data_IF_355051983927
#
_entry.id   IF_355051983927
#
_cell.length_a   1.000
_cell.length_b   1.000
_cell.length_c   1.000
_cell.angle_alpha   90.00
_cell.angle_beta   90.00
_cell.angle_gamma   90.00
#
_symmetry.space_group_name_H-M   'P 1'
#
loop_
_entity.id
_entity.type
_entity.pdbx_description
1 polymer ?
#
# COMPACT_ATOMS: atom_id res chain seq x y z
N UNK A 1 20.34 15.30 11.99
CA UNK A 1 19.05 15.67 12.61
C UNK A 1 18.15 15.51 11.01
N UNK A 2 18.73 16.73 10.56
CA UNK A 2 18.29 16.95 9.01
C UNK A 2 17.77 15.08 8.09
N UNK A 3 18.33 14.30 7.94
CA UNK A 3 18.39 12.94 7.59
C UNK A 3 17.64 12.09 8.32
N UNK A 4 17.88 11.94 9.46
CA UNK A 4 16.10 11.18 10.58
C UNK A 4 15.42 12.03 10.49
N UNK A 5 14.70 13.46 10.07
CA UNK A 5 14.17 14.09 9.69
C UNK A 5 13.39 13.56 8.12
N UNK A 6 14.04 13.77 7.35
CA UNK A 6 13.59 12.97 5.68
C UNK A 6 13.20 12.06 6.05
N UNK A 7 13.73 10.65 6.78
CA UNK A 7 13.39 9.25 6.36
C UNK A 7 11.94 9.35 7.27
N UNK A 8 11.74 10.06 8.38
CA UNK A 8 10.11 10.18 8.05
C UNK A 8 9.47 10.96 7.43
N UNK A 9 9.76 12.43 6.88
CA UNK A 9 9.03 12.90 6.01
C UNK A 9 9.26 11.76 4.47
N UNK A 10 10.07 11.11 3.89
CA UNK A 10 9.90 9.51 3.04
C UNK A 10 8.91 8.75 2.86
N UNK A 11 8.48 8.51 4.64
CA UNK A 11 7.40 7.37 5.23
C UNK A 11 6.20 8.00 4.77
N UNK A 12 5.88 9.55 5.08
CA UNK A 12 4.80 9.80 4.64
C UNK A 12 3.66 9.58 3.51
N UNK A 13 4.41 10.14 2.62
CA UNK A 13 3.57 9.21 1.11
C UNK A 13 3.63 8.19 1.39
N UNK A 14 4.41 7.51 1.23
CA UNK A 14 4.12 5.74 1.55
C UNK A 14 3.03 5.36 2.39
N UNK A 15 2.79 5.77 3.73
CA UNK A 15 1.87 6.22 4.16
C UNK A 15 0.53 6.32 3.55
N UNK A 16 0.34 7.67 3.10
CA UNK A 16 -0.51 8.25 2.11
C UNK A 16 -1.07 7.97 1.25
N UNK A 17 -0.26 7.01 0.57
CA UNK A 17 -0.23 6.03 -0.57
C UNK A 17 -1.10 5.05 -0.46
N UNK A 18 -0.82 3.58 0.74
CA UNK A 18 -1.21 2.61 1.30
C UNK A 18 -2.63 2.69 1.81
N UNK A 19 -3.05 4.07 2.59
CA UNK A 19 -4.09 4.59 3.12
C UNK A 19 -4.99 4.73 2.31
N UNK A 20 -4.41 5.68 1.24
CA UNK A 20 -5.46 6.28 0.46
C UNK A 20 -5.84 5.13 -0.67
N UNK A 21 -5.12 5.15 -1.64
CA UNK A 21 -4.84 3.96 -2.67
C UNK A 21 -5.08 2.39 -2.26
N UNK A 22 -4.84 2.05 -0.88
CA UNK A 22 -4.73 1.25 -0.50
C UNK A 22 -6.83 0.76 -0.39
N UNK A 23 -7.62 1.44 -0.55
CA UNK A 23 -8.74 1.03 -0.09
C UNK A 23 -9.26 1.06 -1.71
N UNK A 24 -9.24 2.05 -2.84
CA UNK A 24 -9.35 1.51 -4.07
C UNK A 24 -8.54 0.16 -5.10
N UNK A 25 -7.47 -0.16 -4.28
CA UNK A 25 -6.99 -1.56 -4.79
C UNK A 25 -8.08 -2.75 -3.84
N UNK A 26 -8.60 -2.47 -2.56
CA UNK A 26 -9.27 -3.13 -1.68
C UNK A 26 -10.55 -3.11 -2.78
N UNK A 27 -11.06 -2.03 -3.17
CA UNK A 27 -12.27 -2.19 -4.05
C UNK A 27 -12.16 -3.39 -5.01
N UNK A 28 -11.23 -2.94 -5.74
CA UNK A 28 -10.46 -3.92 -7.07
C UNK A 28 -10.26 -5.37 -6.61
N UNK A 29 -9.98 -5.27 -5.91
CA UNK A 29 -9.77 -6.74 -5.29
C UNK A 29 -11.32 -7.87 -5.07
N UNK A 30 -11.90 -7.00 -4.84
CA UNK A 30 -13.26 -7.56 -4.13
C UNK A 30 -14.59 -7.08 -5.48
N UNK A 31 -14.41 -6.13 -6.55
CA UNK A 31 -14.90 -5.86 -7.69
C UNK A 31 -15.65 -7.34 -7.61
N UNK A 32 -15.64 -8.45 -8.35
CA UNK A 32 -16.42 -9.67 -8.57
C UNK A 32 -16.83 -10.40 -7.53
N UNK A 33 -16.18 -10.23 -6.71
CA UNK A 33 -16.84 -10.92 -5.62
C UNK A 33 -18.50 -10.14 -4.67
N UNK A 34 -18.58 -8.63 -4.57
CA UNK A 34 -19.36 -8.27 -3.96
C UNK A 34 -20.27 -7.51 -5.24
N UNK A 35 -19.74 -7.19 -6.43
CA UNK A 35 -20.70 -6.82 -7.26
C UNK A 35 -20.90 -8.27 -8.83
N UNK A 36 -22.33 -8.52 -8.95
CA UNK A 36 -22.74 -9.51 -10.29
C UNK A 36 -23.80 -9.51 -11.21
N UNK A 37 -24.02 -7.73 -10.98
CA UNK A 37 -24.49 -7.40 -12.24
C UNK A 37 -23.47 -6.11 -12.42
N UNK A 38 -24.32 -5.91 -14.06
CA UNK A 38 -23.48 -4.74 -14.84
C UNK A 38 -23.47 -3.20 -13.45
N UNK A 39 -24.72 -3.19 -13.21
CA UNK A 39 -25.50 -1.78 -12.75
C UNK A 39 -24.28 -1.81 -10.93
N UNK A 40 -24.32 -2.84 -10.51
CA UNK A 40 -23.52 -3.64 -9.11
C UNK A 40 -21.87 -3.08 -9.47
N UNK A 41 -21.81 -3.31 -10.47
CA UNK A 41 -20.13 -2.97 -10.88
C UNK A 41 -19.89 -1.51 -10.74
N UNK A 42 -21.22 -1.18 -11.63
CA UNK A 42 -20.67 0.58 -11.74
C UNK A 42 -21.05 1.42 -10.44
N UNK A 43 -21.57 0.38 -9.35
CA UNK A 43 -21.77 0.83 -8.26
C UNK A 43 -20.55 0.95 -7.40
N UNK A 44 -19.84 -0.14 -7.58
CA UNK A 44 -18.31 -0.24 -6.83
C UNK A 44 -17.21 0.97 -8.09
N UNK A 45 -17.43 0.92 -9.07
CA UNK A 45 -16.26 1.59 -9.38
C UNK A 45 -16.67 3.61 -9.21
N UNK A 46 -18.08 3.77 -9.52
CA UNK A 46 -18.43 5.02 -8.73
C UNK A 46 -17.94 5.22 -7.41
N UNK A 47 -18.10 4.58 -6.00
CA UNK A 47 -17.73 4.65 -5.06
C UNK A 47 -16.11 5.09 -5.07
N UNK A 48 -15.15 4.62 -6.07
CA UNK A 48 -14.03 5.45 -6.02
C UNK A 48 -13.49 6.27 -7.70
N UNK A 49 -14.31 6.64 -8.25
CA UNK A 49 -13.96 7.58 -9.76
C UNK A 49 -13.60 8.71 -9.30
N UNK A 50 -14.17 9.39 -7.96
CA UNK A 50 -13.84 11.40 -8.19
C UNK A 50 -12.37 11.15 -7.68
N UNK A 51 -11.88 9.77 -6.97
CA UNK A 51 -10.27 10.53 -6.17
C UNK A 51 -9.71 9.22 -6.18
N UNK A 52 -10.13 8.25 -7.02
CA UNK A 52 -8.72 7.07 -7.48
C UNK A 52 -7.05 7.57 -8.16
N UNK A 53 -7.30 8.63 -8.97
CA UNK A 53 -6.31 9.42 -9.38
C UNK A 53 -5.46 10.30 -9.12
N UNK A 54 -6.53 11.38 -7.94
CA UNK A 54 -5.81 11.74 -6.85
C UNK A 54 -5.19 11.19 -5.81
N UNK A 55 -5.46 9.62 -5.33
CA UNK A 55 -4.97 8.89 -4.64
C UNK A 55 -3.61 8.29 -5.34
N UNK A 56 -3.07 8.03 -6.69
CA UNK A 56 -2.33 7.74 -7.02
C UNK A 56 -1.12 8.40 -7.25
N UNK A 57 -1.13 9.92 -6.65
CA UNK A 57 0.20 11.45 -6.78
C UNK A 57 0.96 10.84 -5.54
N UNK A 58 0.31 10.27 -4.54
CA UNK A 58 1.08 9.70 -3.35
C UNK A 58 1.97 9.10 -3.43
N UNK A 59 2.01 8.05 -4.58
CA UNK A 59 3.21 7.16 -4.83
C UNK A 59 4.26 7.61 -5.83
N UNK A 60 3.67 8.67 -7.01
CA UNK A 60 5.25 9.95 -7.39
C UNK A 60 5.27 10.06 -6.43
N UNK A 61 4.84 11.03 -4.93
CA UNK A 61 5.37 12.10 -4.00
C UNK A 61 5.97 11.29 -3.58
N UNK A 62 6.15 9.76 -3.30
CA UNK A 62 7.02 9.21 -2.42
C UNK A 62 8.09 8.83 -3.30
N UNK A 63 8.23 8.37 -4.48
CA UNK A 63 9.33 8.30 -5.82
C UNK A 63 9.78 9.76 -5.70
N UNK A 64 9.71 10.77 -5.87
CA UNK A 64 10.03 12.08 -5.50
C UNK A 64 10.46 12.27 -4.42
N UNK A 65 9.95 12.43 -3.46
CA UNK A 65 10.90 12.07 -2.08
C UNK A 65 12.25 11.44 -1.56
N UNK A 66 11.82 10.02 -2.41
CA UNK A 66 12.87 9.34 -2.11
C UNK A 66 14.61 9.48 -2.70
N UNK A 67 14.00 10.39 -4.55
CA UNK A 67 14.93 11.03 -5.14
C UNK A 67 15.29 11.68 -4.69
N UNK A 68 14.65 12.77 -4.27
CA UNK A 68 15.76 14.38 -3.63
C UNK A 68 16.18 14.07 -1.95
N UNK A 69 15.35 13.55 -1.35
CA UNK A 69 16.33 12.56 -0.31
C UNK A 69 17.53 12.11 0.40
N UNK A 70 17.18 10.81 -0.57
CA UNK A 70 17.76 9.69 -0.48
C UNK A 70 18.58 9.57 -2.05
N UNK A 71 19.33 10.34 -2.96
CA UNK A 71 19.54 9.96 -4.36
C UNK A 71 19.87 8.86 -4.65
N UNK A 72 20.97 8.09 -4.11
CA UNK A 72 22.09 6.73 -3.52
C UNK A 72 20.62 5.63 -3.63
N UNK A 73 19.65 5.80 -2.62
CA UNK A 73 18.95 5.02 -2.64
C UNK A 73 17.96 4.27 -3.45
N UNK A 74 17.48 5.88 -4.16
CA UNK A 74 16.79 5.55 -4.90
C UNK A 74 17.46 4.54 -6.52
N UNK A 75 18.66 5.49 -6.97
CA UNK A 75 19.18 4.61 -7.99
C UNK A 75 19.24 3.28 -7.68
N UNK A 76 19.97 2.88 -6.36
CA UNK A 76 20.63 1.13 -6.00
C UNK A 76 19.10 0.77 -6.03
N UNK A 77 17.65 1.15 -5.62
CA UNK A 77 16.86 0.35 -5.37
C UNK A 77 15.97 0.35 -6.60
N UNK A 78 15.87 1.46 -7.44
CA UNK A 78 15.22 0.92 -9.07
C UNK A 78 15.98 -0.24 -10.02
N UNK A 79 17.16 0.37 -9.69
CA UNK A 79 18.22 -0.39 -10.42
C UNK A 79 18.14 -2.03 -9.96
N UNK A 80 17.89 -2.54 -8.84
CA UNK A 80 18.13 -3.49 -7.69
C UNK A 80 16.47 -4.40 -8.00
N UNK A 81 15.64 -3.60 -8.00
CA UNK A 81 14.26 -4.04 -8.09
C UNK A 81 13.50 -4.04 -9.57
N UNK A 82 14.54 -3.51 -10.83
CA UNK A 82 14.13 -3.37 -11.88
C UNK A 82 12.96 -4.05 -12.74
N UNK A 83 13.30 -5.80 -12.29
CA UNK A 83 11.91 -6.02 -12.97
C UNK A 83 10.97 -6.29 -12.14
N UNK A 84 10.93 -6.40 -10.60
CA UNK A 84 9.14 -6.29 -10.16
C UNK A 84 8.97 -5.19 -10.18
N UNK A 85 9.29 -3.44 -10.01
CA UNK A 85 9.16 -2.15 -10.40
C UNK A 85 8.39 -2.28 -11.83
N UNK A 86 9.07 -2.80 -12.31
CA UNK A 86 8.44 -3.04 -14.10
C UNK A 86 7.16 -4.06 -14.03
N UNK A 87 6.96 -4.87 -13.38
CA UNK A 87 5.78 -5.27 -13.03
C UNK A 87 4.62 -4.42 -12.33
N UNK A 88 5.23 -3.63 -11.50
CA UNK A 88 3.89 -2.68 -10.45
C UNK A 88 3.63 -1.97 -11.73
N UNK A 89 5.26 -1.12 -12.70
CA UNK A 89 4.67 -0.54 -13.48
C UNK A 89 3.30 -0.82 -14.13
N UNK A 90 3.26 -2.09 -14.88
CA UNK A 90 2.41 -2.72 -15.69
C UNK A 90 1.32 -2.89 -15.21
N UNK A 91 1.16 -3.48 -14.29
CA UNK A 91 -0.31 -3.41 -12.62
C UNK A 91 -1.00 -1.96 -12.79
N UNK A 92 -0.05 -0.82 -13.02
CA UNK A 92 -0.79 0.27 -12.44
C UNK A 92 -1.43 0.63 -13.64
N UNK A 93 -0.65 0.64 -14.73
CA UNK A 93 -1.80 0.99 -16.11
C UNK A 93 -2.40 0.31 -16.43
N UNK A 94 -2.70 -1.74 -16.23
CA UNK A 94 -4.04 -2.38 -16.51
C UNK A 94 -5.28 -1.96 -15.80
N UNK A 95 -4.31 -1.38 -14.18
CA UNK A 95 -6.01 -1.11 -13.43
C UNK A 95 -6.28 0.67 -13.94
N UNK A 96 -5.61 1.13 -14.27
CA UNK A 96 -6.42 2.49 -14.86
C UNK A 96 -7.02 2.48 -16.09
N UNK A 97 -6.45 1.68 -16.75
CA UNK A 97 -7.38 0.97 -18.17
C UNK A 97 -8.68 0.47 -17.84
N UNK A 98 -8.72 -0.51 -16.67
CA UNK A 98 -9.64 -0.86 -16.23
C UNK A 98 -10.62 -0.38 -15.61
N UNK A 99 -10.64 0.81 -15.30
CA UNK A 99 -11.72 1.41 -14.78
C UNK A 99 -12.39 2.43 -15.73
N UNK A 100 -10.94 3.17 -16.76
CA UNK A 100 -10.94 4.19 -17.43
C UNK A 100 -12.09 3.66 -19.22
N UNK A 101 -11.22 2.51 -19.52
CA UNK A 101 -11.76 1.84 -20.59
C UNK A 101 -13.10 1.13 -20.65
N UNK A 102 -13.35 0.47 -19.90
CA UNK A 102 -14.36 -0.55 -18.96
C UNK A 102 -15.86 -0.14 -20.35
N UNK A 103 -15.93 1.33 -20.12
CA UNK A 103 -17.31 1.79 -20.92
C UNK A 103 -17.07 2.29 -22.21
N UNK A 104 -16.02 2.15 -23.04
CA UNK A 104 -16.06 2.44 -24.36
C UNK A 104 -16.60 1.69 -25.04
N UNK A 105 -16.73 0.43 -25.36
CA UNK A 105 -17.53 -0.37 -26.24
C UNK A 105 -18.72 -1.42 -25.20
N UNK A 106 -19.86 -1.25 -25.91
CA UNK A 106 -20.40 -1.31 -25.16
C UNK A 106 -20.81 -2.95 -25.53
N UNK A 107 -20.22 -4.00 -25.43
CA UNK A 107 -19.64 -5.05 -25.41
C UNK A 107 -19.36 -6.09 -24.49
N UNK A 108 -20.15 -7.16 -23.87
CA UNK A 108 -19.87 -7.87 -22.72
C UNK A 108 -18.46 -8.72 -22.17
N UNK A 109 -18.26 -8.79 -23.47
CA UNK A 109 -16.67 -9.69 -23.28
C UNK A 109 -15.47 -8.16 -23.08
N UNK A 110 -15.56 -7.25 -23.34
CA UNK A 110 -14.88 -6.02 -23.17
C UNK A 110 -14.99 -5.72 -21.94
N UNK A 111 -16.00 -5.19 -21.34
CA UNK A 111 -16.54 -5.05 -20.12
C UNK A 111 -16.04 -6.19 -18.86
N UNK A 112 -16.27 -7.55 -19.38
CA UNK A 112 -15.45 -8.79 -18.54
C UNK A 112 -14.41 -8.64 -18.24
N UNK A 113 -13.17 -8.40 -19.66
CA UNK A 113 -12.01 -8.06 -19.45
C UNK A 113 -10.98 -7.27 -18.82
N UNK A 114 -11.96 -5.71 -18.83
CA UNK A 114 -11.79 -4.91 -18.10
C UNK A 114 -11.66 -5.06 -16.51
N UNK A 115 -13.08 -5.36 -16.26
CA UNK A 115 -13.47 -5.75 -14.90
C UNK A 115 -12.41 -6.71 -14.66
N UNK A 116 -12.07 -8.19 -15.42
CA UNK A 116 -10.83 -9.05 -14.59
C UNK A 116 -9.57 -8.27 -14.32
N UNK A 117 -9.12 -7.57 -15.14
CA UNK A 117 -8.00 -6.87 -15.09
C UNK A 117 -7.92 -5.53 -14.10
N UNK A 118 -9.08 -4.95 -13.84
CA UNK A 118 -9.53 -4.41 -12.71
C UNK A 118 -8.83 -4.64 -11.63
N UNK A 119 -9.35 -6.39 -11.11
CA UNK A 119 -9.09 -7.07 -10.10
C UNK A 119 -8.17 -8.01 -9.64
N UNK A 120 -7.57 -8.32 -10.92
CA UNK A 120 -5.98 -8.84 -10.97
C UNK A 120 -5.31 -7.97 -10.84
N UNK A 121 -4.82 -6.96 -11.04
CA UNK A 121 -4.52 -5.94 -11.37
C UNK A 121 -3.95 -5.37 -9.92
N UNK A 122 -5.25 -5.12 -9.25
CA UNK A 122 -5.30 -4.77 -7.67
C UNK A 122 -4.64 -5.02 -6.53
N UNK A 123 -4.98 -6.99 -7.25
CA UNK A 123 -4.87 -8.33 -6.35
C UNK A 123 -2.67 -7.85 -5.87
N UNK A 124 -2.74 -8.49 -7.56
CA UNK A 124 -1.40 -8.55 -7.85
C UNK A 124 -0.41 -7.06 -7.35
N UNK A 125 -0.91 -5.97 -7.74
CA UNK A 125 -0.30 -5.16 -7.50
C UNK A 125 -0.16 -4.47 -5.54
N UNK A 126 -1.17 -4.77 -5.01
CA UNK A 126 -1.04 -5.10 -3.29
C UNK A 126 -0.25 -6.14 -2.92
N UNK A 127 -0.15 -7.15 -3.44
CA UNK A 127 0.76 -8.48 -2.95
C UNK A 127 1.88 -7.84 -3.29
N UNK A 128 2.39 -7.62 -5.02
CA UNK A 128 3.67 -6.90 -5.07
C UNK A 128 3.98 -6.06 -4.12
N UNK A 129 3.65 -4.78 -3.91
CA UNK A 129 3.81 -4.09 -3.02
C UNK A 129 4.21 -4.06 -1.35
N UNK A 130 3.45 -5.46 -1.11
CA UNK A 130 3.48 -6.19 0.25
C UNK A 130 5.06 -6.83 -0.13
N UNK A 131 5.25 -7.57 -1.11
CA UNK A 131 6.58 -8.19 -0.89
C UNK A 131 7.91 -7.39 -1.37
N UNK A 132 7.15 -6.11 -1.50
CA UNK A 132 8.61 -5.10 -2.22
C UNK A 132 9.25 -4.54 -0.58
N UNK A 133 7.83 -4.19 0.18
CA UNK A 133 8.31 -3.97 1.58
C UNK A 133 8.70 -5.28 2.47
N UNK A 134 8.62 -6.32 2.04
CA UNK A 134 9.33 -7.03 2.97
C UNK A 134 10.68 -7.46 2.66
N UNK A 135 11.29 -7.10 1.16
CA UNK A 135 12.20 -7.41 0.87
C UNK A 135 13.21 -6.46 1.40
N UNK A 136 12.76 -5.45 1.49
CA UNK A 136 13.74 -3.58 2.18
C UNK A 136 13.88 -4.18 3.64
N UNK A 137 12.59 -5.40 4.33
CA UNK A 137 12.74 -5.47 5.91
C UNK A 137 12.97 -6.39 5.89
N UNK A 138 13.33 -7.36 5.14
CA UNK A 138 14.16 -8.92 5.43
C UNK A 138 15.85 -8.24 4.87
N UNK A 139 16.03 -7.29 4.54
CA UNK A 139 17.48 -7.15 3.84
C UNK A 139 17.21 -7.99 2.29
N UNK A 140 18.26 -6.88 1.50
CA UNK A 140 18.69 -6.98 -0.30
C UNK A 140 19.94 -7.62 -0.11
N UNK A 141 20.31 -8.58 -0.85
CA UNK A 141 21.72 -9.20 -1.57
C UNK A 141 22.34 -7.98 -1.70
N UNK A 142 22.52 -7.06 -1.51
CA UNK A 142 23.59 -5.93 -1.47
C UNK A 142 24.94 -5.99 -1.88
N UNK A 143 25.43 -6.07 -2.98
CA UNK A 143 27.20 -6.39 -2.72
C UNK A 143 28.08 -4.95 -1.90
N UNK A 144 29.13 -5.23 -2.33
CA UNK A 144 29.98 -4.53 -1.73
C UNK A 144 30.55 -2.93 -2.64
N UNK A 145 29.78 -3.24 -3.70
CA UNK A 145 29.88 -2.09 -4.93
C UNK A 145 28.65 -1.32 -4.78
N UNK A 146 28.11 -1.60 -4.01
CA UNK A 146 26.60 -1.06 -3.60
C UNK A 146 25.72 -1.17 -4.64
N UNK A 147 25.29 -2.53 -5.16
CA UNK A 147 24.64 -2.67 -6.34
C UNK A 147 24.11 -4.39 -5.87
N UNK A 148 22.73 -4.35 -6.48
CA UNK A 148 22.36 -5.68 -6.36
C UNK A 148 21.20 -6.17 -7.20
N UNK A 149 20.75 -6.79 -7.38
CA UNK A 149 19.83 -7.42 -8.38
C UNK A 149 18.77 -8.50 -7.69
N UNK A 150 17.89 -8.36 -8.13
CA UNK A 150 16.42 -9.34 -7.55
C UNK A 150 15.85 -9.91 -8.33
N UNK A 151 15.76 -11.25 -8.45
CA UNK A 151 15.22 -12.31 -9.80
C UNK A 151 14.09 -12.27 -9.21
N UNK A 152 12.85 -12.52 -9.43
CA UNK A 152 11.44 -12.57 -9.14
C UNK A 152 11.72 -13.74 -7.82
N UNK A 153 12.42 -15.02 -8.29
CA UNK A 153 12.78 -16.05 -7.23
C UNK A 153 13.71 -16.99 -7.57
N UNK A 154 14.27 -17.53 -6.05
CA UNK A 154 15.37 -18.31 -6.08
C UNK A 154 15.08 -19.42 -5.16
N UNK A 155 14.97 -19.15 -4.04
CA UNK A 155 14.13 -20.62 -3.03
C UNK A 155 12.82 -19.83 -2.77
N UNK A 156 12.08 -21.34 -1.92
CA UNK A 156 10.46 -21.03 -1.73
C UNK A 156 10.89 -20.68 -0.23
N UNK A 157 11.95 -21.01 0.79
CA UNK A 157 12.00 -21.05 2.30
C UNK A 157 12.65 -19.69 1.92
N UNK A 158 12.79 -18.75 3.02
CA UNK A 158 13.64 -17.41 2.95
C UNK A 158 15.09 -17.78 3.98
N UNK A 159 16.27 -17.31 3.40
CA UNK A 159 17.11 -18.01 3.94
C UNK A 159 17.50 -17.47 5.31
N UNK A 160 18.37 -18.16 6.44
CA UNK A 160 18.70 -17.67 7.66
C UNK A 160 19.52 -16.42 7.76
N UNK A 161 18.97 -15.21 8.66
CA UNK A 161 19.89 -14.30 8.65
C UNK A 161 21.63 -14.28 8.87
N UNK A 162 21.81 -13.54 7.91
CA UNK A 162 23.23 -13.77 7.45
C UNK A 162 23.93 -14.60 6.48
N UNK A 163 23.05 -15.49 6.30
CA UNK A 163 23.24 -16.48 5.13
C UNK A 163 23.73 -16.59 4.06
N UNK A 164 24.77 -16.65 2.70
CA UNK A 164 25.21 -15.87 2.11
C UNK A 164 24.45 -16.00 0.89
N UNK A 165 24.66 -15.57 -0.45
CA UNK A 165 24.14 -15.81 -1.64
C UNK A 165 23.19 -14.64 -2.19
N UNK A 166 22.18 -14.64 -3.06
CA UNK A 166 21.18 -13.84 -3.61
C UNK A 166 19.52 -14.22 -3.14
N UNK A 167 19.24 -13.50 -3.15
CA UNK A 167 17.30 -14.00 -2.81
C UNK A 167 16.71 -13.60 -3.41
N UNK A 168 15.38 -13.87 -3.89
CA UNK A 168 14.45 -13.50 -5.17
C UNK A 168 13.63 -12.84 -4.31
N UNK A 169 12.86 -12.08 -4.71
CA UNK A 169 11.73 -11.03 -4.50
C UNK A 169 10.81 -11.65 -3.64
N UNK A 170 10.26 -13.33 -4.68
CA UNK A 170 9.62 -13.89 -3.61
C UNK A 170 10.04 -14.97 -3.35
N UNK A 171 9.83 -15.10 -1.75
CA UNK A 171 9.98 -16.15 -0.61
C UNK A 171 8.83 -16.18 -0.02
N UNK A 172 9.34 -17.12 1.04
CA UNK A 172 7.84 -17.32 1.90
C UNK A 172 7.71 -16.37 3.24
N UNK A 173 8.49 -15.19 3.44
CA UNK A 173 8.54 -14.21 4.29
C UNK A 173 8.14 -13.23 3.36
N UNK A 174 8.45 -13.11 2.53
CA UNK A 174 8.08 -11.63 1.43
C UNK A 174 6.39 -11.83 0.70
N UNK A 175 6.40 -13.16 0.36
CA UNK A 175 4.91 -13.51 -0.04
C UNK A 175 3.94 -13.74 1.52
N UNK A 176 4.52 -13.56 2.46
CA UNK A 176 3.80 -13.54 3.66
C UNK A 176 3.51 -12.08 4.03
N UNK A 177 4.46 -11.10 3.51
CA UNK A 177 4.20 -9.76 3.35
C UNK A 177 3.34 -9.48 2.58
N UNK A 178 3.52 -9.75 1.52
CA UNK A 178 2.45 -9.71 -0.07
C UNK A 178 0.89 -9.92 0.43
N UNK A 179 0.74 -11.66 1.43
CA UNK A 179 -0.69 -12.05 1.18
C UNK A 179 -1.32 -11.00 2.45
N UNK A 180 -0.32 -10.46 3.71
CA UNK A 180 -0.44 -9.75 4.54
C UNK A 180 -1.42 -7.96 4.08
N UNK A 181 -0.67 -7.94 3.46
CA UNK A 181 -1.08 -6.87 2.41
C UNK A 181 -2.13 -6.65 1.55
N UNK A 182 -2.29 -8.06 0.62
CA UNK A 182 -3.65 -8.08 -0.08
C UNK A 182 -4.84 -8.27 1.11
N UNK A 183 -4.51 -9.19 1.94
CA UNK A 183 -5.97 -9.11 3.12
C UNK A 183 -6.14 -8.02 3.60
N UNK A 184 -5.05 -7.02 4.17
CA UNK A 184 -4.97 -5.90 4.92
C UNK A 184 -6.54 -4.62 4.15
N UNK A 185 -5.22 -4.63 2.96
CA UNK A 185 -5.93 -3.66 1.91
C UNK A 185 -7.37 -4.41 1.00
N UNK A 186 -7.90 -5.04 1.06
CA UNK A 186 -8.96 -5.67 1.10
C UNK A 186 -9.95 -5.29 2.13
N UNK A 187 -9.91 -5.79 3.71
CA UNK A 187 -10.21 -5.50 4.38
C UNK A 187 -10.32 -3.79 4.45
N UNK A 188 -9.87 -3.11 3.72
CA UNK A 188 -9.75 -1.66 4.13
C UNK A 188 -10.68 -0.89 3.13
N UNK A 189 -10.79 -1.77 1.51
CA UNK A 189 -11.58 -1.38 0.68
C UNK A 189 -13.24 -1.93 1.17
N UNK A 190 -13.38 -3.27 1.19
CA UNK A 190 -14.65 -3.98 1.61
C UNK A 190 -15.21 -2.87 2.86
N UNK A 191 -14.63 -1.83 3.81
CA UNK A 191 -14.76 -0.87 4.61
C UNK A 191 -15.35 0.44 4.30
N UNK A 192 -14.40 0.56 3.13
CA UNK A 192 -15.30 1.48 2.06
C UNK A 192 -16.32 1.31 1.63
N UNK A 193 -16.27 0.14 0.81
CA UNK A 193 -17.94 -0.33 0.05
C UNK A 193 -18.82 -0.39 0.96
N UNK A 194 -18.67 -1.21 2.44
CA UNK A 194 -19.45 -1.45 3.52
C UNK A 194 -20.02 0.42 3.60
N UNK A 195 -19.12 1.22 4.23
CA UNK A 195 -19.63 2.84 4.32
C UNK A 195 -20.29 3.50 3.29
N UNK A 196 -19.95 3.24 1.66
CA UNK A 196 -20.26 4.49 0.46
C UNK A 196 -21.14 4.00 -0.42
N UNK A 197 -21.72 2.25 -0.56
CA UNK A 197 -22.48 1.85 -1.43
C UNK A 197 -23.79 1.12 -0.62
N UNK A 198 -25.06 1.19 -1.11
CA UNK A 198 -26.40 0.69 -0.29
C UNK A 198 -26.08 -0.47 -0.90
N UNK A 199 -27.49 -1.24 -0.37
CA UNK A 199 -28.12 -2.23 -0.83
C UNK A 199 -27.39 -3.60 -0.69
N UNK A 200 -27.59 -4.54 -1.75
CA UNK A 200 -26.68 -6.13 -1.66
C UNK A 200 -25.30 -5.30 -1.64
N UNK A 201 -24.75 -4.66 -2.79
CA UNK A 201 -23.57 -5.06 -2.62
C UNK A 201 -22.82 -4.26 -1.04
N UNK A 202 -23.52 -3.30 -0.34
CA UNK A 202 -22.75 -3.38 1.08
C UNK A 202 -23.18 -4.34 1.69
N UNK A 203 -24.07 -5.30 1.62
CA UNK A 203 -24.25 -6.50 2.63
C UNK A 203 -23.26 -7.82 2.85
N UNK A 204 -22.81 -7.63 0.81
CA UNK A 204 -21.69 -8.35 0.50
C UNK A 204 -20.25 -8.27 0.90
N UNK A 205 -20.14 -6.69 0.92
CA UNK A 205 -18.75 -6.13 1.32
C UNK A 205 -18.94 -6.51 3.23
N UNK A 206 -19.80 -6.38 3.24
CA UNK A 206 -19.92 -6.23 5.45
C UNK A 206 -19.40 -7.47 5.66
N UNK A 207 -19.96 -8.64 4.98
CA UNK A 207 -19.51 -10.14 5.06
C UNK A 207 -17.85 -10.14 4.90
N UNK A 208 -17.51 -10.06 3.83
CA UNK A 208 -16.00 -9.96 3.49
C UNK A 208 -15.58 -8.89 4.66
N UNK A 209 -15.78 -8.25 5.12
CA UNK A 209 -14.77 -7.19 6.08
C UNK A 209 -14.99 -8.10 7.45
N UNK A 210 -16.03 -8.87 7.41
CA UNK A 210 -15.86 -9.49 8.79
C UNK A 210 -14.82 -11.08 8.86
N UNK A 211 -14.68 -11.59 7.59
CA UNK A 211 -13.84 -12.30 7.42
C UNK A 211 -12.59 -12.34 6.92
N UNK A 212 -12.16 -11.19 6.22
CA UNK A 212 -11.01 -10.25 6.12
C UNK A 212 -10.11 -9.88 7.53
N UNK A 213 -10.93 -8.68 8.25
CA UNK A 213 -10.51 -9.02 9.76
C UNK A 213 -9.93 -10.13 10.27
N UNK A 214 -10.86 -11.65 10.40
CA UNK A 214 -9.96 -12.34 11.05
C UNK A 214 -8.65 -12.69 10.10
N UNK A 215 -8.28 -12.71 8.49
CA UNK A 215 -7.83 -12.94 8.13
C UNK A 215 -6.36 -12.30 8.23
N UNK A 216 -6.55 -10.89 8.07
CA UNK A 216 -5.57 -9.88 8.41
C UNK A 216 -5.29 -9.99 9.92
N UNK A 217 -6.13 -10.23 10.91
CA UNK A 217 -5.35 -10.26 11.78
C UNK A 217 -4.24 -11.44 12.49
N UNK A 218 -4.60 -13.09 11.93
CA UNK A 218 -3.70 -13.86 11.86
C UNK A 218 -2.81 -13.63 11.08
N UNK A 219 -2.84 -13.06 9.59
CA UNK A 219 -1.39 -12.62 8.87
C UNK A 219 -0.65 -11.88 9.27
N UNK A 220 -1.25 -10.71 10.06
CA UNK A 220 -0.58 -9.86 10.84
C UNK A 220 -0.02 -10.21 12.26
N UNK A 221 -0.55 -11.13 12.80
CA UNK A 221 0.04 -11.65 14.11
C UNK A 221 1.60 -12.75 13.34
N UNK A 222 1.30 -13.55 12.51
CA UNK A 222 2.27 -14.09 12.03
C UNK A 222 3.79 -13.36 11.32
N UNK A 223 3.25 -12.69 10.36
CA UNK A 223 4.05 -11.48 10.17
C UNK A 223 4.61 -10.77 11.38
N UNK A 224 4.34 -10.55 12.14
CA UNK A 224 5.05 -10.14 13.17
C UNK A 224 5.53 -11.12 14.00
N UNK A 225 5.31 -12.01 14.26
CA UNK A 225 6.05 -12.96 14.82
C UNK A 225 7.41 -13.47 13.32
N UNK A 226 7.49 -13.73 12.36
CA UNK A 226 8.21 -13.99 11.29
C UNK A 226 9.25 -13.05 11.41
N UNK A 227 8.58 -11.67 11.37
CA UNK A 227 9.45 -9.96 11.65
C UNK A 227 10.62 -10.45 12.52
N UNK A 228 10.54 -10.53 13.50
CA UNK A 228 10.83 -10.88 15.09
C UNK A 228 12.45 -11.94 14.75
N UNK A 229 12.44 -12.86 13.84
CA UNK A 229 13.21 -13.91 13.40
C UNK A 229 13.87 -13.33 12.27
N UNK A 230 13.44 -12.53 11.27
CA UNK A 230 14.10 -11.94 10.17
C UNK A 230 14.99 -10.85 10.26
N UNK A 231 14.33 -10.31 10.95
CA UNK A 231 15.00 -8.79 11.10
C UNK A 231 15.79 -8.15 12.65
N UNK A 232 16.87 -8.65 12.82
CA UNK A 232 17.40 -8.69 14.17
C UNK A 232 17.66 -7.40 14.73
N UNK A 233 17.71 -5.94 13.70
CA UNK A 233 17.99 -4.72 14.41
C UNK A 233 16.67 -4.15 15.00
N UNK A 234 14.85 -5.03 14.88
CA UNK A 234 14.23 -4.40 15.41
C UNK A 234 14.08 -5.20 16.87
N UNK A 235 14.78 -5.62 17.60
CA UNK A 235 15.03 -6.26 18.65
C UNK A 235 15.93 -5.12 19.56
N UNK A 236 16.98 -5.02 18.42
CA UNK A 236 17.65 -4.03 19.43
C UNK A 236 17.65 -2.50 19.52
N UNK A 237 16.72 -2.45 18.08
CA UNK A 237 15.97 -0.87 18.18
C UNK A 237 14.52 -1.19 20.02
N UNK A 238 14.23 -2.02 19.78
CA UNK A 238 13.13 -1.94 20.28
C UNK A 238 13.89 -1.53 22.56
N UNK A 239 15.24 -2.47 22.58
CA UNK A 239 15.93 -2.57 23.90
C UNK A 239 16.06 -0.91 23.70
N UNK A 240 16.86 -0.07 22.86
CA UNK A 240 17.82 0.09 22.81
C UNK A 240 16.48 2.48 22.89
N UNK A 241 14.92 1.71 22.29
CA UNK A 241 14.39 2.90 22.20
C UNK A 241 13.43 2.43 22.49
N UNK A 242 12.74 2.20 23.40
CA UNK A 242 11.43 1.62 23.88
C UNK A 242 9.76 2.12 23.22
N UNK A 243 9.97 3.40 22.91
CA UNK A 243 9.34 4.40 22.24
C UNK A 243 8.55 3.70 20.94
N UNK A 244 9.62 2.92 20.40
CA UNK A 244 9.43 2.24 19.44
C UNK A 244 8.19 1.36 19.43
N UNK A 245 7.78 0.57 20.38
CA UNK A 245 6.50 0.16 20.87
C UNK A 245 5.18 0.94 20.79
N UNK A 246 5.18 2.55 20.77
CA UNK A 246 3.94 3.33 20.46
C UNK A 246 3.53 2.94 18.99
N UNK A 247 3.92 2.41 17.60
CA UNK A 247 3.14 2.10 16.69
C UNK A 247 2.97 1.11 16.39
N UNK A 248 2.85 -0.55 17.15
CA UNK A 248 2.45 -1.88 17.15
C UNK A 248 1.53 -1.72 18.24
N UNK A 249 1.40 -1.14 18.90
CA UNK A 249 0.46 -0.83 20.14
C UNK A 249 -0.93 -0.02 19.40
N UNK A 250 -0.55 1.02 18.99
CA UNK A 250 -1.21 1.90 18.10
C UNK A 250 -1.85 0.76 17.19
N UNK A 251 -1.48 -0.04 16.55
CA UNK A 251 -1.74 -1.05 15.25
C UNK A 251 -2.60 -1.76 16.29
N UNK A 252 -2.75 -2.46 17.14
CA UNK A 252 -3.25 -3.64 18.15
C UNK A 252 -4.58 -2.65 18.43
N UNK A 253 -4.71 -1.22 18.70
CA UNK A 253 -5.63 -0.53 19.53
C UNK A 253 -6.22 0.00 18.67
N UNK A 254 -6.11 0.73 17.29
CA UNK A 254 -6.56 0.46 16.10
C UNK A 254 -7.51 -0.83 15.13
N UNK A 255 -7.25 -2.07 15.32
CA UNK A 255 -7.80 -3.17 15.09
C UNK A 255 -8.39 -3.28 16.17
N UNK A 256 -8.58 -3.67 17.20
CA UNK A 256 -9.45 -3.42 18.12
C UNK A 256 -10.71 -2.46 18.18
N UNK A 257 -10.53 -1.21 17.95
CA UNK A 257 -11.60 -0.31 17.46
C UNK A 257 -12.06 -0.71 15.93
N UNK A 258 -11.63 -1.06 14.80
CA UNK A 258 -12.22 -1.78 13.77
C UNK A 258 -12.85 -2.93 14.28
N UNK A 259 -13.04 -3.34 14.68
CA UNK A 259 -13.70 -4.69 15.37
C UNK A 259 -14.51 -4.17 16.10
N UNK A 260 -14.89 -3.80 17.20
CA UNK A 260 -16.12 -3.20 17.74
C UNK A 260 -16.58 -2.62 16.78
N UNK A 261 -16.10 -1.64 16.04
CA UNK A 261 -16.71 -0.76 14.96
C UNK A 261 -17.80 -1.45 14.00
N UNK A 262 -16.78 -2.92 13.38
CA UNK A 262 -17.36 -3.30 12.31
C UNK A 262 -18.81 -4.07 12.77
N UNK A 263 -18.72 -4.63 14.00
CA UNK A 263 -19.83 -5.64 15.37
C UNK A 263 -20.74 -4.55 15.15
N UNK A 264 -20.82 -3.38 15.95
CA UNK A 264 -21.50 -2.41 15.97
C UNK A 264 -22.03 -1.38 14.87
N UNK A 265 -21.86 -2.30 13.27
CA UNK A 265 -22.36 -1.42 11.86
C UNK A 265 -22.06 -0.34 12.17
N UNK A 266 -21.05 0.38 12.55
CA UNK A 266 -20.30 1.59 12.59
C UNK A 266 -19.24 1.91 11.16
N UNK A 267 -19.31 1.45 9.89
CA UNK A 267 -18.50 1.42 8.65
C UNK A 267 -17.33 2.58 9.04
N UNK A 268 -18.10 3.68 9.47
CA UNK A 268 -17.24 4.64 8.97
C UNK A 268 -16.23 5.11 9.84
N UNK A 269 -16.43 4.76 10.94
CA UNK A 269 -15.33 4.22 12.11
C UNK A 269 -14.59 3.57 12.41
N UNK A 270 -14.98 1.76 11.41
CA UNK A 270 -14.19 1.19 11.33
C UNK A 270 -13.52 1.19 9.88
N UNK A 271 -13.46 2.04 8.49
CA UNK A 271 -12.68 2.32 7.97
C UNK A 271 -11.83 3.22 8.26
N UNK A 272 -11.93 4.61 9.55
CA UNK A 272 -11.05 5.29 9.98
C UNK A 272 -9.96 4.21 11.06
N UNK A 273 -10.05 3.18 11.49
CA UNK A 273 -9.56 2.29 12.35
C UNK A 273 -8.36 1.56 11.16
N UNK A 274 -9.01 1.44 10.45
CA UNK A 274 -8.46 0.51 9.20
C UNK A 274 -7.15 1.38 8.59
N UNK A 275 -7.56 2.79 8.31
CA UNK A 275 -6.11 3.42 7.83
C UNK A 275 -5.63 3.89 9.07
N UNK A 276 -5.66 3.89 10.49
CA UNK A 276 -4.83 4.06 11.24
C UNK A 276 -3.66 2.66 11.44
N UNK A 277 -4.50 1.80 10.94
CA UNK A 277 -4.15 0.45 11.70
C UNK A 277 -3.16 -0.02 10.02
N UNK A 278 -3.03 0.65 9.02
CA UNK A 278 -2.05 0.30 7.83
C UNK A 278 -1.00 1.33 8.46
N UNK A 279 -1.53 2.94 8.61
CA UNK A 279 -0.14 3.68 9.04
C UNK A 279 0.88 3.38 10.14
N UNK A 280 0.30 2.55 11.48
CA UNK A 280 1.05 1.84 12.32
C UNK A 280 1.71 0.84 11.88
N UNK A 281 1.25 0.13 11.13
CA UNK A 281 2.06 -0.80 10.50
C UNK A 281 3.34 -0.94 9.20
N UNK A 282 3.05 0.13 8.74
CA UNK A 282 4.09 0.81 8.39
C UNK A 282 4.84 1.71 8.53
N UNK A 283 4.59 2.13 9.98
CA UNK A 283 5.22 3.22 10.46
C UNK A 283 6.04 2.07 11.81
N UNK A 284 5.59 0.52 12.02
CA UNK A 284 6.16 -0.48 12.89
C UNK A 284 7.70 -0.99 11.66
N UNK A 285 7.09 -1.22 10.31
CA UNK A 285 8.16 -1.43 9.37
C UNK A 285 9.06 -0.50 9.09
N UNK A 286 8.81 0.74 9.10
CA UNK A 286 10.06 1.67 8.91
C UNK A 286 10.69 1.77 10.14
N UNK A 287 10.28 1.62 11.35
CA UNK A 287 11.09 1.52 12.76
C UNK A 287 11.68 0.34 13.07
N UNK A 288 11.61 -0.78 12.52
CA UNK A 288 12.14 -2.08 12.45
C UNK A 288 13.52 -1.90 11.62
N UNK A 289 13.55 -1.42 10.46
CA UNK A 289 14.70 -1.07 9.69
C UNK A 289 15.63 0.34 10.10
N UNK A 290 14.97 0.95 10.81
CA UNK A 290 16.07 2.04 11.18
C UNK A 290 17.03 1.73 12.00
N UNK A 291 18.81 2.31 11.43
CA UNK A 291 18.48 3.35 11.10
C UNK A 291 19.11 3.45 9.39
N UNK A 292 18.87 2.16 8.61
CA UNK A 292 18.74 1.72 7.55
C UNK A 292 17.52 2.53 7.05
N UNK A 293 17.80 2.90 5.15
CA UNK A 293 17.04 3.03 4.85
C UNK A 293 16.81 1.33 3.76
N UNK A 294 17.71 0.93 3.05
CA UNK A 294 18.00 -0.20 2.37
C UNK A 294 18.80 -1.60 3.24
N UNK A 295 18.22 -1.95 4.24
CA UNK A 295 19.16 -3.11 4.64
C UNK A 295 19.81 -4.13 4.15
N UNK A 296 21.06 -4.74 4.46
CA UNK A 296 21.94 -5.57 3.33
C UNK A 296 21.92 -7.22 4.15
N UNK A 297 21.41 -8.35 3.54
CA UNK A 297 21.34 -9.31 4.40
C UNK A 297 23.41 -9.84 4.89
N UNK A 298 24.34 -9.09 3.94
CA UNK A 298 25.56 -9.00 5.04
C UNK A 298 25.44 -7.51 5.41
N UNK A 299 25.27 -7.61 7.00
CA UNK A 299 24.77 -6.06 7.62
C UNK A 299 25.96 -4.96 6.86
N UNK A 300 27.41 -5.28 7.11
CA UNK A 300 27.94 -4.41 6.65
C UNK A 300 28.12 -3.80 5.10
N UNK A 301 27.26 -4.28 4.14
CA UNK A 301 26.79 -3.46 3.21
C UNK A 301 25.58 -2.26 3.17
N UNK A 302 25.12 -2.76 3.87
CA UNK A 302 23.61 -2.01 4.46
C UNK A 302 23.48 -0.55 4.32
N UNK A 303 22.37 -0.05 3.08
CA UNK A 303 22.97 1.21 2.87
C UNK A 303 22.29 1.68 4.46
N UNK A 304 22.94 3.00 5.04
CA UNK A 304 22.27 3.46 6.17
C UNK A 304 21.66 5.07 5.48
N UNK A 305 20.45 6.04 6.31
CA UNK A 305 20.05 6.73 6.62
C UNK A 305 21.25 8.02 6.01
N UNK A 306 22.14 7.78 6.59
CA UNK A 306 23.65 8.82 6.60
C UNK A 306 23.81 8.49 5.55
N UNK A 307 24.34 7.35 4.57
CA UNK A 307 25.20 7.18 3.42
C UNK A 307 24.60 7.65 2.29
N UNK A 308 22.90 7.49 2.60
CA UNK A 308 22.03 7.54 1.08
C UNK A 308 21.80 8.79 1.22
N UNK A 309 21.63 9.72 2.08
CA UNK A 309 21.04 11.52 2.25
C UNK A 309 21.90 12.38 0.84
N UNK A 310 21.23 12.98 0.52
CA UNK A 310 21.79 14.08 0.25
C UNK A 310 22.63 15.15 0.95
N UNK A 311 23.39 15.53 0.76
CA UNK A 311 23.78 17.19 1.29
C UNK A 311 23.08 18.28 1.96
N UNK A 312 23.26 18.75 3.34
CA UNK A 312 22.18 18.94 4.24
C UNK A 312 22.24 20.76 3.41
N UNK A 313 22.49 21.02 2.46
CA UNK A 313 22.48 22.58 1.78
C UNK A 313 21.02 21.76 0.46
N UNK A 314 21.49 20.75 -0.31
CA UNK A 314 20.36 20.49 -0.98
C UNK A 314 18.86 19.93 0.06
N UNK A 315 19.08 19.14 1.10
CA UNK A 315 18.17 18.88 1.93
C UNK A 315 17.54 20.15 2.59
N UNK A 316 18.12 20.86 2.86
CA UNK A 316 17.58 22.13 2.91
C UNK A 316 15.87 22.80 2.17
N UNK A 317 16.64 23.05 1.19
CA UNK A 317 16.14 23.75 -0.23
C UNK A 317 15.02 22.78 -0.05
N UNK A 318 15.24 21.45 -0.54
CA UNK A 318 14.39 20.64 -0.64
C UNK A 318 12.75 20.79 0.35
N UNK A 319 13.60 20.95 1.54
CA UNK A 319 12.55 20.85 2.65
C UNK A 319 11.65 21.88 2.25
N UNK A 320 11.80 23.33 2.14
CA UNK A 320 11.04 24.53 1.31
C UNK A 320 10.21 24.57 0.45
N UNK A 321 10.64 23.41 -0.75
CA UNK A 321 9.51 23.24 -1.47
C UNK A 321 8.56 22.08 -0.83
N UNK A 322 8.91 21.16 0.00
CA UNK A 322 8.20 19.82 -0.21
C UNK A 322 7.43 20.25 0.86
N UNK A 323 7.18 20.95 1.86
CA UNK A 323 6.74 21.25 2.79
C UNK A 323 5.11 22.13 1.82
N UNK A 324 5.04 23.35 1.33
CA UNK A 324 4.23 23.57 0.52
C UNK A 324 3.50 22.73 -0.61
N UNK A 325 3.96 21.65 -1.37
CA UNK A 325 3.59 20.47 -1.82
C UNK A 325 2.80 19.53 -1.43
N UNK A 326 3.35 18.91 0.06
CA UNK A 326 2.20 17.94 0.52
C UNK A 326 1.41 18.38 1.23
N UNK A 327 1.43 20.11 1.64
CA UNK A 327 0.52 20.79 2.40
C UNK A 327 -0.79 20.72 1.04
N UNK A 328 -0.50 21.47 -0.12
CA UNK A 328 -1.37 21.43 -1.13
C UNK A 328 -2.17 20.52 -1.79
N UNK A 329 -1.04 19.01 -1.80
CA UNK A 329 -1.48 17.34 -2.19
C UNK A 329 -2.59 17.28 -0.83
N UNK A 330 -2.42 17.56 0.32
CA UNK A 330 -2.85 16.84 1.62
C UNK A 330 -4.86 17.88 1.26
N UNK A 331 -4.53 19.08 1.44
CA UNK A 331 -5.64 20.06 0.65
C UNK A 331 -6.40 19.89 -0.04
N UNK A 332 -6.33 19.25 -1.45
CA UNK A 332 -6.71 19.11 -2.76
C UNK A 332 -7.32 17.63 -2.07
N UNK A 333 -6.71 17.01 -1.13
CA UNK A 333 -7.31 15.31 -0.79
C UNK A 333 -8.38 15.69 -0.18
N UNK A 334 -8.07 16.68 0.76
CA UNK A 334 -9.46 16.95 2.09
C UNK A 334 -10.08 17.51 1.25
N UNK A 335 -10.30 18.47 0.05
CA UNK A 335 -11.32 18.90 -0.40
C UNK A 335 -12.23 17.94 -1.86
N UNK A 336 -11.88 16.87 -2.19
CA UNK A 336 -11.95 16.08 -2.53
C UNK A 336 -12.81 15.36 -1.91
N UNK A 337 -12.32 14.72 -1.62
CA UNK A 337 -13.30 13.69 -0.09
C UNK A 337 -14.49 14.25 0.42
N UNK A 338 -14.47 15.36 0.41
CA UNK A 338 -15.52 16.34 1.74
C UNK A 338 -16.81 16.66 0.41
N UNK A 339 -15.98 17.18 -0.99
CA UNK A 339 -16.99 17.74 -1.56
C UNK A 339 -17.60 16.88 -3.15
N UNK A 340 -16.49 15.95 -3.23
CA UNK A 340 -17.34 15.28 -4.78
C UNK A 340 -17.70 14.24 -4.16
N UNK A 341 -19.10 14.31 -4.60
CA UNK A 341 -19.91 13.61 -4.08
C UNK A 341 -19.62 12.28 -4.86
N UNK A 342 -20.01 10.81 -4.40
CA UNK A 342 -20.33 9.92 -5.18
C UNK A 342 -21.32 9.87 -5.99
N UNK A 343 -21.64 9.36 -7.57
CA UNK A 343 -22.29 9.87 -8.44
C UNK A 343 -23.92 9.10 -8.05
N UNK A 344 -24.85 9.88 -8.24
CA UNK A 344 -25.89 8.69 -7.66
C UNK A 344 -26.68 8.00 -8.81
N UNK A 345 -27.47 6.66 -8.33
CA UNK A 345 -28.04 6.09 -9.14
C UNK A 345 -28.81 6.37 -10.35
N UNK A 346 -28.97 7.91 -10.46
CA UNK A 346 -30.19 8.51 -10.94
C UNK A 346 -29.95 9.14 -12.18
N UNK A 347 -28.65 9.45 -12.75
CA UNK A 347 -28.17 10.28 -13.33
C UNK A 347 -28.09 9.25 -15.46
N UNK A 348 -27.71 8.54 -14.72
CA UNK A 348 -27.78 7.46 -16.22
C UNK A 348 -29.54 6.97 -16.62
N UNK A 349 -30.52 7.14 -15.67
CA UNK A 349 -31.61 7.30 -16.23
C UNK A 349 -32.24 8.20 -17.23
N UNK A 350 -31.84 9.31 -17.16
CA UNK A 350 -32.34 11.07 -17.72
C UNK A 350 -31.22 11.16 -18.91
N UNK A 351 -30.41 10.36 -19.69
CA UNK A 351 -29.38 10.60 -20.84
C UNK A 351 -30.12 9.78 -22.02
N UNK A 352 -31.12 8.26 -21.59
CA UNK A 352 -31.77 7.57 -22.55
C UNK A 352 -32.97 8.17 -23.21
N UNK A 353 -33.68 9.20 -22.48
CA UNK A 353 -35.04 8.91 -23.07
C UNK A 353 -35.11 10.53 -23.76
N UNK A 354 -34.45 11.04 -24.27
CA UNK A 354 -34.73 12.34 -25.42
C UNK A 354 -33.99 11.99 -27.06
N UNK A 355 -33.98 10.70 -27.04
CA UNK A 355 -33.96 10.42 -28.75
C UNK A 355 -34.85 9.20 -29.00
N UNK A 356 -36.35 9.85 -29.10
CA UNK A 356 -37.13 9.08 -29.95
C UNK A 356 -37.69 10.14 -31.14
#
# INVERSE_FOLDING_TARGET
>A
MLQVTWFVLAAIPLVAYTVLDGFDLGVGMLHHRVAHTDNERRAVLRSIGPIWDGNEVWLVVAGATLFLAFPVLFGVAFSGFYLPLTLVLWLLVFRALGIELRHLLPHPLFSAFWDASFAGASGLLAFALGAALGNVVRGVSLGADGQFFAPLWTSVWWPAPGAPGQVGVVDAYTALCGLTAVAVLALHGALWLAHRVDGTVAQRARADASRLLVASALLVASLTAATLFVQPNLRANLTARPLGLLAPLTGMGALAVLFFALRAGRFQRAFRASALFIAALLGSAAYAIFPYVLPARVPAHGLTLYAAANEAGALTVALTWWIPGVILGGAFCAYAYRFLPPPTPDSAAGADSDDD
#
